data_IF_881794786581
#
_entry.id   IF_881794786581
#
_cell.length_a   1.000
_cell.length_b   1.000
_cell.length_c   1.000
_cell.angle_alpha   90.00
_cell.angle_beta   90.00
_cell.angle_gamma   90.00
#
_symmetry.space_group_name_H-M   'P 1'
#
loop_
_entity.id
_entity.type
_entity.pdbx_description
1 polymer ?
#
# COMPACT_ATOMS: atom_id res chain seq x y z
N UNK A 1 12.71 25.35 -3.43
CA UNK A 1 13.91 24.38 -3.52
C UNK A 1 13.35 23.11 -3.99
N UNK A 2 13.14 23.11 -6.04
CA UNK A 2 12.34 21.85 -6.78
C UNK A 2 13.21 20.66 -6.36
N UNK A 3 13.09 19.72 -5.06
CA UNK A 3 13.99 18.40 -5.57
C UNK A 3 13.04 17.51 -6.22
N UNK A 4 12.73 17.73 -7.56
CA UNK A 4 12.59 16.53 -8.38
C UNK A 4 13.07 15.53 -8.28
N UNK A 5 13.22 14.59 -7.06
CA UNK A 5 13.79 13.35 -6.50
C UNK A 5 13.40 12.20 -7.90
N UNK A 6 14.01 11.97 -8.49
CA UNK A 6 14.00 10.65 -9.64
C UNK A 6 12.57 10.23 -9.63
N UNK A 7 11.06 10.15 -10.59
CA UNK A 7 10.11 9.99 -10.39
C UNK A 7 10.01 8.58 -10.61
N UNK A 8 10.86 7.68 -9.58
CA UNK A 8 10.27 6.10 -10.15
C UNK A 8 8.68 6.10 -10.34
N UNK A 9 8.37 5.07 -11.29
CA UNK A 9 6.77 4.91 -11.64
C UNK A 9 6.24 4.71 -10.91
N UNK A 10 5.26 5.47 -9.70
CA UNK A 10 4.36 5.61 -9.12
C UNK A 10 2.68 5.11 -9.72
N UNK A 11 2.31 4.32 -8.76
CA UNK A 11 1.16 3.71 -9.63
C UNK A 11 0.30 4.80 -8.11
N UNK A 12 -0.68 5.43 -8.45
CA UNK A 12 -1.54 6.14 -7.96
C UNK A 12 -2.74 5.31 -7.54
N UNK A 13 -3.55 5.30 -6.47
CA UNK A 13 -4.87 4.71 -5.98
C UNK A 13 -5.47 5.67 -5.15
N UNK A 14 -6.66 6.36 -5.90
CA UNK A 14 -7.50 7.35 -4.92
C UNK A 14 -8.67 6.22 -4.00
N UNK A 15 -8.69 5.26 -4.30
CA UNK A 15 -9.43 4.44 -2.66
C UNK A 15 -8.69 3.57 -2.43
N UNK A 16 -9.38 2.44 -1.07
CA UNK A 16 -8.63 1.39 -0.64
C UNK A 16 -9.26 0.21 -1.86
N UNK A 17 -10.34 0.51 -2.35
CA UNK A 17 -10.45 -0.65 -2.91
C UNK A 17 -10.05 -1.19 -4.27
N UNK A 18 -9.44 0.23 -4.95
CA UNK A 18 -8.48 0.39 -5.88
C UNK A 18 -7.20 -0.80 -5.82
N UNK A 19 -6.67 -0.08 -4.69
CA UNK A 19 -5.59 -0.79 -4.14
C UNK A 19 -5.61 -2.42 -3.75
N UNK A 20 -6.76 -2.62 -3.56
CA UNK A 20 -7.17 -4.07 -2.80
C UNK A 20 -7.02 -4.99 -3.95
N UNK A 21 -8.08 -4.05 -5.12
CA UNK A 21 -8.66 -5.19 -6.44
C UNK A 21 -7.40 -5.21 -7.29
N UNK A 22 -6.10 -4.24 -6.68
CA UNK A 22 -4.69 -4.15 -7.42
C UNK A 22 -3.78 -5.80 -7.04
N UNK A 23 -4.25 -6.10 -5.66
CA UNK A 23 -3.33 -6.61 -5.16
C UNK A 23 -4.02 -8.04 -5.39
N UNK A 24 -5.35 -8.23 -5.41
CA UNK A 24 -6.13 -8.94 -6.01
C UNK A 24 -5.85 -9.88 -7.26
N UNK A 25 -5.68 -9.07 -8.28
CA UNK A 25 -5.62 -9.12 -9.35
C UNK A 25 -3.56 -9.89 -9.31
N UNK A 26 -3.00 -9.22 -8.05
CA UNK A 26 -1.55 -10.02 -8.70
C UNK A 26 -1.72 -11.58 -8.69
N UNK A 27 -3.00 -12.10 -8.24
CA UNK A 27 -2.83 -13.70 -7.86
C UNK A 27 -1.86 -14.31 -6.94
N UNK A 28 -0.87 -15.28 -7.35
CA UNK A 28 -0.27 -15.55 -6.42
C UNK A 28 1.50 -15.44 -6.59
N UNK A 29 1.30 -13.88 -6.79
CA UNK A 29 2.64 -13.07 -6.92
C UNK A 29 3.00 -12.61 -5.74
N UNK A 30 4.46 -12.77 -5.99
CA UNK A 30 5.00 -12.53 -3.92
C UNK A 30 5.92 -11.39 -5.02
N UNK A 31 5.90 -9.66 -3.78
CA UNK A 31 6.24 -8.29 -4.25
C UNK A 31 6.71 -7.85 -3.07
N UNK A 32 7.64 -6.84 -3.34
CA UNK A 32 8.03 -5.72 -2.42
C UNK A 32 7.47 -4.81 -2.59
N UNK A 33 6.84 -3.72 -2.05
CA UNK A 33 7.03 -2.90 -2.43
C UNK A 33 6.54 -1.39 -1.39
N UNK A 34 6.38 -0.13 -2.02
CA UNK A 34 6.56 0.90 -0.83
C UNK A 34 5.12 1.62 -1.27
N UNK A 35 4.53 2.13 -0.16
CA UNK A 35 3.61 3.01 -0.13
C UNK A 35 4.00 4.10 0.46
N UNK A 36 3.42 5.37 -0.40
CA UNK A 36 3.78 6.56 -0.03
C UNK A 36 2.01 7.49 0.51
N UNK A 37 1.68 7.37 1.94
CA UNK A 37 0.41 7.78 2.18
C UNK A 37 0.59 9.89 1.75
N UNK A 38 -0.31 10.40 1.94
CA UNK A 38 0.05 11.83 1.63
C UNK A 38 0.20 12.92 2.89
N UNK A 39 -0.18 11.81 4.33
CA UNK A 39 0.74 12.29 5.29
C UNK A 39 1.21 11.35 6.08
N UNK A 40 2.48 11.65 6.41
CA UNK A 40 3.30 10.33 7.24
C UNK A 40 4.74 10.23 6.53
N UNK A 41 5.36 9.01 6.80
CA UNK A 41 6.44 8.57 6.12
C UNK A 41 5.81 7.75 5.57
N UNK A 42 6.91 7.21 4.39
CA UNK A 42 6.92 5.82 3.23
C UNK A 42 7.00 4.62 3.82
N UNK A 43 6.49 3.58 3.66
CA UNK A 43 6.19 2.57 4.24
C UNK A 43 6.44 1.29 3.43
N UNK A 44 7.42 0.49 3.22
CA UNK A 44 7.49 -0.30 3.01
C UNK A 44 6.94 -2.10 3.23
N UNK A 45 6.53 -2.78 2.40
CA UNK A 45 5.67 -3.49 2.85
C UNK A 45 6.06 -4.93 1.88
N UNK A 46 5.75 -6.26 2.13
CA UNK A 46 6.10 -7.50 1.80
C UNK A 46 4.72 -8.03 1.27
N UNK A 47 4.05 -8.40 0.17
CA UNK A 47 3.05 -8.82 -0.15
C UNK A 47 3.04 -10.34 -0.86
N UNK A 48 2.49 -11.04 -0.22
CA UNK A 48 2.27 -12.68 -0.30
C UNK A 48 1.15 -13.13 -1.18
N UNK A 49 0.93 -13.67 -2.68
CA UNK A 49 0.03 -13.50 -2.71
C UNK A 49 -0.73 -14.88 -2.66
N UNK A 50 0.50 -16.11 -2.22
CA UNK A 50 -0.51 -17.60 -2.23
C UNK A 50 -1.37 -17.21 -0.67
N UNK A 51 -0.90 -16.20 0.23
CA UNK A 51 -1.76 -16.14 1.69
C UNK A 51 -2.21 -15.35 1.73
N UNK A 52 -2.25 -14.18 0.84
CA UNK A 52 -2.77 -12.80 0.30
C UNK A 52 -2.68 -12.30 1.74
N UNK A 53 -1.59 -12.17 1.89
CA UNK A 53 -1.23 -11.08 3.49
C UNK A 53 0.22 -10.31 2.73
N UNK A 54 -0.17 -8.86 3.57
CA UNK A 54 0.59 -7.92 3.17
C UNK A 54 1.83 -7.98 5.06
N UNK A 55 2.74 -7.79 4.64
CA UNK A 55 3.50 -7.75 5.95
C UNK A 55 4.09 -6.65 5.82
N UNK A 56 4.37 -5.45 6.96
CA UNK A 56 5.71 -4.50 6.93
C UNK A 56 6.32 -4.90 7.41
N UNK A 57 7.65 -4.19 6.66
CA UNK A 57 8.69 -4.73 6.91
C UNK A 57 9.24 -4.52 8.13
N UNK A 58 9.24 -2.79 8.57
CA UNK A 58 10.08 -2.57 9.40
C UNK A 58 9.81 -2.97 10.76
N UNK A 59 8.64 -3.75 11.43
CA UNK A 59 8.33 -4.29 12.45
C UNK A 59 7.80 -5.72 12.52
N UNK A 60 7.74 -5.84 11.40
CA UNK A 60 7.17 -7.04 10.44
C UNK A 60 5.67 -7.79 10.97
N UNK A 61 4.75 -6.72 11.02
CA UNK A 61 3.48 -6.62 11.45
C UNK A 61 2.75 -7.48 10.26
N UNK A 62 2.23 -8.20 10.43
CA UNK A 62 1.32 -8.55 9.76
C UNK A 62 -0.50 -8.26 9.40
N UNK A 63 -0.97 -7.73 8.38
CA UNK A 63 -2.23 -7.61 8.34
C UNK A 63 -3.40 -8.97 7.92
N UNK A 64 -4.33 -9.21 8.53
CA UNK A 64 -4.85 -10.61 8.63
C UNK A 64 -5.40 -10.36 7.18
N UNK A 65 -5.81 -9.50 6.26
CA UNK A 65 -6.49 -9.51 4.90
C UNK A 65 -6.27 -8.33 4.29
N UNK A 66 -6.41 -8.07 3.07
CA UNK A 66 -6.15 -6.81 2.55
C UNK A 66 -6.92 -5.72 3.04
N UNK A 67 -8.31 -5.71 3.13
CA UNK A 67 -8.99 -4.61 3.81
C UNK A 67 -8.64 -3.91 4.74
N UNK A 68 -7.87 -4.59 6.12
CA UNK A 68 -6.96 -4.12 6.84
C UNK A 68 -5.83 -3.35 6.56
N UNK A 69 -4.66 -4.31 5.70
CA UNK A 69 -4.04 -3.26 5.42
C UNK A 69 -4.66 -2.22 4.62
N UNK A 70 -5.43 -2.17 3.28
CA UNK A 70 -5.66 -0.65 2.84
C UNK A 70 -6.29 -0.01 3.51
N UNK A 71 -6.81 -0.33 4.76
CA UNK A 71 -7.45 0.65 5.77
C UNK A 71 -6.76 1.29 5.99
N UNK A 72 -5.69 0.88 6.84
CA UNK A 72 -4.62 0.96 7.52
C UNK A 72 -3.63 2.02 6.19
N UNK A 73 -3.44 1.46 4.82
CA UNK A 73 -2.88 2.48 4.16
C UNK A 73 -3.74 4.15 4.31
N UNK A 74 -5.19 4.05 3.80
CA UNK A 74 -5.36 5.04 3.61
C UNK A 74 -6.12 5.88 4.73
N UNK A 75 -5.56 5.27 6.12
CA UNK A 75 -6.12 6.12 7.14
C UNK A 75 -7.29 6.29 7.85
N UNK A 76 -7.97 4.85 7.51
CA UNK A 76 -9.13 5.15 7.35
C UNK A 76 -9.89 5.13 8.89
N UNK A 77 -10.92 5.66 9.33
CA UNK A 77 -12.08 5.88 10.22
C UNK A 77 -12.39 4.88 11.27
N UNK A 78 -12.86 4.65 12.26
CA UNK A 78 -13.70 3.45 12.79
C UNK A 78 -14.97 3.43 12.02
N UNK A 79 -15.59 4.09 10.90
CA UNK A 79 -16.55 4.24 10.12
C UNK A 79 -16.63 3.23 8.57
N UNK A 80 -14.85 3.07 8.69
CA UNK A 80 -14.22 2.57 6.86
C UNK A 80 -13.70 3.68 6.13
N UNK A 81 -13.76 4.93 6.70
CA UNK A 81 -14.33 5.75 5.55
C UNK A 81 -12.39 6.35 5.58
N UNK A 82 -11.54 6.56 4.02
CA UNK A 82 -10.44 6.96 4.36
C UNK A 82 -10.17 8.31 3.96
N UNK A 83 -8.98 8.38 5.45
CA UNK A 83 -8.79 9.96 5.14
C UNK A 83 -7.92 11.00 4.52
N UNK A 84 -7.15 9.78 3.20
CA UNK A 84 -6.29 10.31 2.61
C UNK A 84 -7.19 10.26 1.23
N UNK A 85 -6.61 11.09 0.29
CA UNK A 85 -7.14 11.21 -0.86
C UNK A 85 -6.77 10.71 -2.14
N UNK A 86 -5.55 9.68 -1.66
CA UNK A 86 -4.34 9.19 -2.31
C UNK A 86 -3.47 8.34 -1.46
N UNK A 87 -3.06 7.38 -2.25
CA UNK A 87 -1.75 6.68 -1.75
C UNK A 87 -1.05 6.43 -3.38
N UNK A 88 0.58 6.43 -3.26
CA UNK A 88 1.14 6.36 -4.29
C UNK A 88 1.94 5.02 -3.97
N UNK A 89 2.19 4.36 -4.93
CA UNK A 89 2.62 2.90 -4.87
C UNK A 89 3.82 2.76 -5.62
N UNK A 90 5.23 1.76 -4.91
CA UNK A 90 6.09 1.69 -6.04
C UNK A 90 6.42 0.23 -6.13
N UNK A 91 6.30 -0.37 -6.92
CA UNK A 91 7.33 -1.79 -6.78
C UNK A 91 8.61 -1.64 -6.58
N UNK A 92 9.42 -2.52 -5.70
CA UNK A 92 10.55 -2.56 -5.41
C UNK A 92 11.02 -3.99 -6.09
N UNK A 93 12.25 -3.83 -7.00
CA UNK A 93 12.74 -5.00 -7.68
C UNK A 93 13.98 -5.50 -6.94
#
# INVERSE_FOLDING_TARGET
>A
MNKYGSQKPHIRFRTPEQLQGYLERAGNAEFNFRAYPISGSPETFHYSGEEKVVTRENDRKSFDNLEDFTCYTFQCDAEGYSHTEYVDFELLN
#
